data_IF_710701147466
#
_entry.id   IF_710701147466
#
_cell.length_a   1.000
_cell.length_b   1.000
_cell.length_c   1.000
_cell.angle_alpha   90.00
_cell.angle_beta   90.00
_cell.angle_gamma   90.00
#
_symmetry.space_group_name_H-M   'P 1'
#
loop_
_entity.id
_entity.type
_entity.pdbx_description
1 polymer ?
#
# COMPACT_ATOMS: atom_id res chain seq x y z
N UNK A 1 -21.59 -6.25 20.69
CA UNK A 1 -20.37 -6.71 19.36
C UNK A 1 -20.71 -6.49 18.29
N UNK A 2 -20.98 -5.74 17.61
CA UNK A 2 -21.33 -5.73 16.40
C UNK A 2 -20.09 -5.43 14.90
N UNK A 3 -20.20 -6.32 14.08
CA UNK A 3 -19.32 -6.66 13.49
C UNK A 3 -19.80 -5.91 12.13
N UNK A 4 -19.18 -4.98 12.04
CA UNK A 4 -19.49 -3.98 10.62
C UNK A 4 -18.99 -4.58 9.54
N UNK A 5 -19.59 -5.71 8.79
CA UNK A 5 -18.99 -6.05 7.50
C UNK A 5 -19.15 -4.65 6.93
N UNK A 6 -18.71 -3.91 6.44
CA UNK A 6 -18.46 -2.84 5.50
C UNK A 6 -17.97 -3.47 4.53
N UNK A 7 -18.22 -3.77 3.34
CA UNK A 7 -17.67 -3.62 2.04
C UNK A 7 -17.27 -2.13 1.51
N UNK A 8 -15.65 -1.61 2.33
CA UNK A 8 -15.15 -0.79 1.48
C UNK A 8 -14.75 -0.88 0.52
N UNK A 9 -15.80 -0.17 0.10
CA UNK A 9 -15.38 0.23 -2.10
C UNK A 9 -13.66 0.90 -1.53
N UNK A 10 -12.76 0.02 -2.25
CA UNK A 10 -11.09 0.35 -2.22
C UNK A 10 -10.97 1.83 -2.63
N UNK A 11 -10.35 2.30 -1.23
CA UNK A 11 -10.00 3.80 -1.67
C UNK A 11 -8.60 3.73 -2.01
N UNK A 12 -8.57 4.52 -3.28
CA UNK A 12 -7.49 4.65 -4.11
C UNK A 12 -6.73 5.25 -3.20
N UNK A 13 -5.22 4.61 -2.43
CA UNK A 13 -4.30 5.30 -2.11
C UNK A 13 -3.59 6.11 -3.40
N UNK A 14 -3.30 7.56 -2.72
CA UNK A 14 -2.57 8.59 -3.88
C UNK A 14 -0.94 9.14 -3.17
N UNK A 15 -0.64 8.08 -3.02
CA UNK A 15 0.89 8.78 -3.18
C UNK A 15 1.55 9.02 -3.87
N UNK A 16 1.74 10.30 -4.19
CA UNK A 16 2.38 10.57 -5.13
C UNK A 16 3.47 11.94 -4.42
N UNK A 17 5.30 11.45 -4.68
CA UNK A 17 6.09 12.33 -4.45
C UNK A 17 6.17 12.85 -5.42
N UNK A 18 6.10 14.14 -5.69
CA UNK A 18 6.92 15.22 -6.63
C UNK A 18 8.23 15.66 -6.22
N UNK A 19 8.95 16.15 -7.73
CA UNK A 19 10.16 16.54 -7.67
C UNK A 19 11.20 15.82 -6.83
N UNK A 20 11.37 14.38 -6.98
CA UNK A 20 12.68 13.41 -7.01
C UNK A 20 13.22 13.69 -8.06
N UNK A 21 14.16 14.40 -7.69
CA UNK A 21 15.58 14.37 -8.26
C UNK A 21 16.94 13.15 -8.65
N UNK A 22 16.18 12.64 -9.72
CA UNK A 22 17.84 11.65 -9.85
C UNK A 22 18.87 12.76 -9.79
N UNK A 23 19.86 12.22 -10.02
CA UNK A 23 21.55 12.66 -9.98
C UNK A 23 22.07 13.36 -11.95
N UNK A 24 20.98 13.51 -12.52
CA UNK A 24 20.89 14.31 -14.06
C UNK A 24 19.92 15.39 -13.81
N UNK A 25 19.53 15.96 -12.67
CA UNK A 25 18.66 17.27 -12.29
C UNK A 25 16.95 16.99 -12.93
N UNK A 26 16.24 15.80 -13.55
CA UNK A 26 15.24 15.52 -14.02
C UNK A 26 14.28 15.39 -12.94
N UNK A 27 13.71 16.30 -12.91
CA UNK A 27 12.25 16.39 -11.86
C UNK A 27 11.38 15.37 -12.52
N UNK A 28 11.33 14.07 -11.33
CA UNK A 28 10.46 12.92 -11.60
C UNK A 28 9.17 13.17 -10.88
N UNK A 29 8.33 12.21 -10.75
CA UNK A 29 6.41 12.37 -9.61
C UNK A 29 6.93 10.70 -9.53
N UNK A 30 6.89 10.19 -8.59
CA UNK A 30 6.75 8.72 -8.01
C UNK A 30 5.76 8.77 -7.51
N UNK A 31 4.64 7.66 -8.01
CA UNK A 31 3.30 7.28 -7.61
C UNK A 31 3.63 6.25 -7.04
N UNK A 32 2.32 5.66 -6.63
CA UNK A 32 1.77 4.53 -5.67
C UNK A 32 0.24 4.97 -5.29
N UNK A 33 -0.24 4.56 -6.47
CA UNK A 33 -2.07 4.67 -5.99
C UNK A 33 -2.64 3.48 -6.66
N UNK A 34 -2.07 2.54 -7.41
CA UNK A 34 -2.61 1.50 -7.50
C UNK A 34 -3.56 1.43 -9.14
N UNK A 35 -3.60 2.36 -9.72
CA UNK A 35 -4.01 3.10 -11.43
C UNK A 35 -2.99 2.41 -12.07
N UNK A 36 -1.72 2.72 -11.56
CA UNK A 36 -0.37 2.10 -12.88
C UNK A 36 -0.43 0.82 -12.93
N UNK A 37 -1.01 -0.40 -14.01
CA UNK A 37 -1.19 -1.31 -14.18
C UNK A 37 -0.17 -1.72 -15.42
N UNK A 38 1.26 -1.56 -15.63
CA UNK A 38 2.05 -1.65 -16.70
C UNK A 38 2.58 -2.68 -17.19
N UNK A 39 1.36 -4.06 -16.97
CA UNK A 39 2.34 -5.30 -17.28
C UNK A 39 3.19 -6.16 -15.78
N UNK A 40 3.64 -5.44 -14.73
CA UNK A 40 4.35 -6.08 -13.54
C UNK A 40 3.40 -6.90 -12.32
N UNK A 41 3.05 -7.92 -12.17
CA UNK A 41 2.45 -7.95 -11.24
C UNK A 41 0.88 -7.68 -11.52
N UNK A 42 0.06 -8.78 -11.13
CA UNK A 42 -1.34 -8.34 -11.17
C UNK A 42 -2.48 -7.04 -10.65
N UNK A 43 -3.47 -6.95 -11.09
CA UNK A 43 -4.28 -5.78 -10.69
C UNK A 43 -4.70 -5.86 -9.45
N UNK A 44 -3.99 -4.80 -8.34
CA UNK A 44 -5.13 -5.10 -7.43
C UNK A 44 -6.48 -5.69 -7.13
N UNK A 45 -6.64 -6.47 -6.70
CA UNK A 45 -8.33 -7.08 -6.45
C UNK A 45 -8.82 -7.34 -4.89
N UNK A 46 -8.26 -6.59 -4.14
CA UNK A 46 -7.94 -6.73 -2.45
C UNK A 46 -8.98 -6.09 -2.43
N UNK A 47 -10.11 -6.39 -1.57
CA UNK A 47 -11.11 -6.36 -0.47
C UNK A 47 -10.79 -6.23 0.94
N UNK A 48 -11.05 -4.79 1.13
CA UNK A 48 -10.30 -4.81 2.67
C UNK A 48 -11.84 -4.56 3.64
N UNK A 49 -11.53 -5.24 5.03
CA UNK A 49 -12.22 -4.97 5.99
C UNK A 49 -11.04 -4.47 7.53
N UNK A 50 -11.67 -3.70 8.09
CA UNK A 50 -11.32 -3.45 9.27
C UNK A 50 -12.19 -3.97 10.87
N UNK A 51 -10.96 -4.05 11.68
CA UNK A 51 -12.36 -4.83 12.89
C UNK A 51 -11.66 -3.90 14.33
N UNK A 52 -11.37 -3.03 13.87
CA UNK A 52 -10.87 -1.77 14.69
C UNK A 52 -9.55 -1.83 15.40
N UNK A 53 -8.66 -3.27 14.91
CA UNK A 53 -7.08 -3.43 15.56
C UNK A 53 -6.49 -3.84 14.19
N UNK A 54 -7.16 -4.73 13.22
CA UNK A 54 -6.56 -5.67 12.39
C UNK A 54 -7.36 -5.12 11.25
N UNK A 55 -6.58 -4.66 10.06
CA UNK A 55 -6.55 -4.50 8.51
C UNK A 55 -6.27 -5.12 7.63
N UNK A 56 -7.63 -6.15 7.08
CA UNK A 56 -7.41 -7.46 6.72
C UNK A 56 -8.00 -7.10 4.72
N UNK A 57 -7.41 -7.60 4.18
CA UNK A 57 -7.51 -8.24 2.88
C UNK A 57 -8.31 -9.27 2.03
N UNK A 58 -8.99 -9.56 1.83
CA UNK A 58 -9.28 -10.85 0.40
C UNK A 58 -8.73 -10.30 -0.93
N UNK A 59 -8.09 -11.57 -1.21
CA UNK A 59 -7.97 -11.38 -2.66
C UNK A 59 -6.07 -10.48 -3.07
N UNK A 60 -5.57 -10.71 -3.82
CA UNK A 60 -4.69 -9.45 -4.34
C UNK A 60 -4.50 -8.34 -3.70
N UNK A 61 -3.82 -7.56 -2.99
CA UNK A 61 -2.87 -6.03 -3.05
C UNK A 61 -1.82 -6.03 -3.51
N UNK A 62 -2.26 -5.06 -4.58
CA UNK A 62 -0.70 -4.49 -5.68
C UNK A 62 -0.49 -3.40 -5.65
N UNK A 63 1.02 -3.13 -4.42
CA UNK A 63 1.22 -1.95 -5.15
C UNK A 63 2.67 -1.57 -5.91
N UNK A 64 1.88 -0.92 -6.68
CA UNK A 64 3.06 -0.68 -7.97
C UNK A 64 3.24 0.53 -7.77
N UNK A 65 4.95 0.90 -7.77
CA UNK A 65 5.77 2.26 -7.41
C UNK A 65 6.04 2.10 -9.21
N UNK A 66 5.76 3.77 -9.53
CA UNK A 66 6.10 3.69 -10.85
C UNK A 66 6.88 5.20 -10.68
N UNK A 67 7.66 5.34 -11.93
CA UNK A 67 8.16 6.99 -12.25
C UNK A 67 7.17 7.90 -13.26
N UNK A 68 7.08 8.86 -13.13
CA UNK A 68 5.97 9.44 -14.04
C UNK A 68 4.53 9.62 -14.00
N UNK A 69 3.43 10.35 -13.94
CA UNK A 69 2.47 10.40 -13.88
C UNK A 69 1.15 10.05 -15.08
N UNK A 70 1.75 8.82 -15.89
CA UNK A 70 1.07 8.08 -17.04
C UNK A 70 0.56 6.45 -16.24
N UNK A 71 -0.71 6.23 -15.92
CA UNK A 71 -1.11 4.91 -15.86
C UNK A 71 -0.22 3.68 -16.58
N UNK A 72 0.52 4.02 -17.61
CA UNK A 72 1.72 3.05 -18.69
C UNK A 72 2.66 3.86 -18.26
N UNK A 73 3.33 4.74 -17.06
CA UNK A 73 4.61 5.35 -16.68
C UNK A 73 5.51 3.75 -16.52
N UNK A 74 6.67 4.15 -16.58
CA UNK A 74 7.90 3.06 -16.15
C UNK A 74 7.89 2.68 -14.98
N UNK A 75 7.47 1.26 -14.50
CA UNK A 75 7.47 0.98 -12.92
C UNK A 75 8.92 0.52 -12.53
N UNK A 76 9.04 0.63 -11.18
CA UNK A 76 9.93 0.32 -10.59
C UNK A 76 10.29 -0.44 -9.62
N UNK A 77 9.04 -0.67 -9.61
CA UNK A 77 8.42 -2.19 -8.59
C UNK A 77 7.18 -2.58 -8.46
N UNK A 78 6.88 -3.73 -7.50
CA UNK A 78 5.20 -4.25 -7.16
C UNK A 78 5.34 -4.88 -6.10
N UNK A 79 4.77 -4.91 -5.09
CA UNK A 79 4.57 -5.66 -4.00
C UNK A 79 3.35 -6.28 -4.40
N UNK A 80 3.13 -7.68 -4.42
CA UNK A 80 2.15 -8.54 -4.51
C UNK A 80 1.97 -9.78 -3.17
N UNK A 81 0.82 -9.42 -2.52
CA UNK A 81 0.36 -9.29 -1.18
C UNK A 81 -0.99 -9.96 -1.47
N UNK A 82 -0.78 -11.51 -1.21
CA UNK A 82 -1.77 -12.27 -1.40
C UNK A 82 -2.49 -11.99 0.00
N UNK A 83 -3.96 -11.87 0.50
CA UNK A 83 -4.80 -11.88 1.91
C UNK A 83 -3.90 -11.08 2.61
N UNK A 84 -3.61 -9.83 2.29
CA UNK A 84 -2.70 -9.05 3.74
C UNK A 84 -3.73 -8.80 4.26
N UNK A 85 -2.74 -9.10 5.19
CA UNK A 85 -3.60 -8.48 7.13
C UNK A 85 -2.63 -8.07 7.71
N UNK A 86 -2.50 -6.75 8.11
CA UNK A 86 -1.90 -5.90 9.19
C UNK A 86 -2.67 -5.58 10.76
N UNK A 87 -2.36 -6.44 11.12
CA UNK A 87 -2.45 -6.47 12.85
C UNK A 87 -1.63 -5.21 13.32
N UNK A 88 -2.45 -3.99 13.77
CA UNK A 88 -1.92 -2.62 14.27
C UNK A 88 -1.30 -2.91 15.65
N UNK A 89 -2.05 -3.32 16.37
CA UNK A 89 -1.96 -4.01 17.98
C UNK A 89 -0.41 -4.13 18.02
N UNK A 90 -0.13 -5.14 17.12
CA UNK A 90 1.62 -5.80 17.10
C UNK A 90 2.70 -5.11 16.11
N UNK A 91 2.10 -4.27 15.25
CA UNK A 91 2.64 -3.97 13.90
C UNK A 91 3.33 -4.82 13.21
N UNK A 92 1.91 -5.73 12.79
CA UNK A 92 2.90 -6.95 11.76
C UNK A 92 1.88 -7.12 11.11
N UNK A 93 2.39 -7.34 9.42
CA UNK A 93 2.04 -7.99 8.50
C UNK A 93 1.80 -9.34 8.38
N UNK A 94 2.60 -10.25 9.20
CA UNK A 94 2.55 -11.44 9.41
C UNK A 94 1.55 -12.61 9.64
N UNK A 95 0.19 -11.62 9.42
CA UNK A 95 -0.84 -13.06 9.20
C UNK A 95 -1.72 -12.86 7.93
N UNK A 96 -0.40 -12.37 6.46
CA UNK A 96 -0.35 -12.55 5.19
C UNK A 96 -0.46 -13.63 4.46
N UNK A 97 -1.31 -13.88 3.38
CA UNK A 97 -0.91 -15.27 3.15
C UNK A 97 0.20 -15.90 1.85
N UNK A 98 0.54 -14.74 1.51
CA UNK A 98 1.72 -14.55 0.38
C UNK A 98 2.24 -13.40 0.38
N UNK A 99 3.63 -13.20 0.14
CA UNK A 99 4.20 -11.52 -0.33
C UNK A 99 5.00 -11.86 -1.70
N UNK A 100 4.95 -11.47 -2.50
CA UNK A 100 6.31 -11.34 -3.79
C UNK A 100 6.54 -9.96 -4.40
N UNK A 101 7.81 -9.28 -4.51
CA UNK A 101 8.31 -8.43 -5.21
C UNK A 101 8.23 -8.43 -6.22
N UNK A 102 8.23 -7.92 -7.57
CA UNK A 102 8.10 -7.79 -8.38
C UNK A 102 9.01 -6.64 -9.15
N UNK A 103 9.87 -6.92 -10.17
CA UNK A 103 10.68 -5.56 -10.38
C UNK A 103 10.09 -5.15 -11.70
N UNK A 104 10.68 -3.83 -11.72
CA UNK A 104 9.93 -3.21 -13.46
C UNK A 104 11.46 -2.64 -13.94
N UNK A 105 11.23 -2.37 -15.03
CA UNK A 105 12.81 -2.11 -15.78
C UNK A 105 13.09 -1.02 -15.49
N UNK A 106 12.83 -0.09 -14.92
CA UNK A 106 13.51 1.42 -14.08
C UNK A 106 14.77 0.64 -13.57
N UNK A 107 15.17 -0.38 -12.77
CA UNK A 107 15.79 -0.43 -11.36
C UNK A 107 16.74 -1.07 -12.35
N UNK A 108 17.06 -2.06 -12.99
CA UNK A 108 17.87 -2.67 -13.59
C UNK A 108 18.71 -1.37 -14.66
N UNK A 109 18.54 -0.41 -15.12
CA UNK A 109 18.64 0.53 -16.25
C UNK A 109 19.83 1.28 -15.38
N UNK A 110 19.57 1.13 -14.33
CA UNK A 110 20.70 2.18 -13.10
C UNK A 110 21.36 0.72 -12.51
N UNK A 111 21.83 -0.16 -12.48
CA UNK A 111 22.35 -1.42 -11.67
C UNK A 111 22.12 -1.76 -10.56
N UNK A 112 20.70 -1.26 -10.29
CA UNK A 112 20.51 -2.26 -8.57
C UNK A 112 19.03 -3.14 -8.69
N UNK A 113 18.96 -3.61 -8.09
CA UNK A 113 17.27 -4.56 -7.28
C UNK A 113 16.87 -3.92 -5.93
N UNK A 114 16.29 -3.55 -6.66
CA UNK A 114 15.61 -2.88 -5.15
C UNK A 114 14.59 -3.62 -4.72
N UNK A 115 13.93 -4.84 -5.11
CA UNK A 115 12.94 -6.36 -4.67
C UNK A 115 14.21 -6.83 -3.96
N UNK A 116 15.43 -7.08 -4.44
CA UNK A 116 16.47 -8.05 -4.04
C UNK A 116 17.50 -7.02 -3.13
N UNK A 117 17.71 -5.55 -2.77
CA UNK A 117 17.90 -4.75 -1.99
C UNK A 117 19.43 -5.16 -2.03
N UNK A 118 20.28 -4.91 -3.33
CA UNK A 118 21.61 -5.13 -4.07
C UNK A 118 21.60 -3.85 -5.07
N UNK A 119 23.17 -3.95 -5.43
CA UNK A 119 23.67 -3.16 -6.44
C UNK A 119 24.37 -4.58 -7.23
N UNK A 120 24.41 -4.04 -9.09
CA UNK A 120 25.16 -5.10 -9.71
C UNK A 120 26.53 -4.66 -10.06
N UNK A 121 27.24 -4.22 -8.81
CA UNK A 121 28.66 -4.32 -8.88
C UNK A 121 29.61 -3.23 -9.70
N UNK A 122 30.69 -3.85 -10.22
CA UNK A 122 31.20 -2.86 -11.29
C UNK A 122 30.90 -3.59 -12.59
N UNK A 123 31.00 -4.79 -12.86
CA UNK A 123 29.92 -5.21 -14.05
C UNK A 123 28.51 -4.86 -14.75
N UNK A 124 27.76 -4.37 -13.83
CA UNK A 124 26.43 -3.77 -14.04
C UNK A 124 25.73 -5.24 -14.60
N UNK A 125 25.87 -6.42 -14.18
CA UNK A 125 25.05 -7.49 -14.57
C UNK A 125 24.65 -8.22 -13.07
N UNK A 126 23.04 -8.56 -13.16
CA UNK A 126 22.57 -9.20 -11.95
C UNK A 126 23.29 -10.70 -12.04
N UNK A 127 24.11 -10.83 -11.19
CA UNK A 127 24.37 -12.26 -10.67
C UNK A 127 24.07 -12.66 -9.10
N UNK A 128 22.90 -12.18 -8.72
CA UNK A 128 22.13 -12.50 -7.44
C UNK A 128 21.20 -13.39 -7.93
N UNK A 129 20.50 -14.07 -7.07
CA UNK A 129 19.59 -14.61 -7.40
C UNK A 129 18.19 -14.23 -5.94
N UNK A 130 16.71 -14.09 -5.83
CA UNK A 130 16.41 -13.55 -4.79
C UNK A 130 14.98 -14.62 -4.81
N UNK A 131 14.79 -15.16 -3.83
CA UNK A 131 13.14 -15.82 -4.28
C UNK A 131 12.37 -15.56 -2.81
N UNK A 132 11.53 -15.24 -3.44
CA UNK A 132 10.04 -15.66 -2.84
C UNK A 132 9.20 -16.52 -2.76
N UNK A 133 8.41 -17.08 -1.42
CA UNK A 133 8.05 -18.25 -1.07
C UNK A 133 8.66 -19.43 -0.90
N UNK A 134 8.05 -20.48 -0.43
CA UNK A 134 6.22 -20.11 -0.13
C UNK A 134 5.92 -19.67 1.04
N UNK A 135 4.26 -19.30 0.75
CA UNK A 135 4.06 -17.98 1.61
C UNK A 135 4.94 -16.79 1.73
N UNK A 136 5.32 -16.20 3.09
CA UNK A 136 6.35 -15.18 3.47
C UNK A 136 7.57 -15.47 3.53
N UNK A 137 7.91 -16.57 2.93
CA UNK A 137 9.67 -16.78 3.29
C UNK A 137 10.36 -16.13 2.14
N UNK A 138 11.47 -15.40 2.52
CA UNK A 138 12.29 -14.77 1.36
C UNK A 138 13.86 -15.73 1.22
N UNK A 139 14.40 -15.77 0.35
CA UNK A 139 15.89 -16.16 0.31
C UNK A 139 16.63 -15.43 -0.93
N UNK A 140 17.88 -15.23 -0.51
CA UNK A 140 19.13 -14.70 -1.24
C UNK A 140 20.00 -15.07 -1.04
N UNK A 141 21.00 -15.06 -2.43
CA UNK A 141 22.22 -15.47 -2.68
C UNK A 141 22.54 -14.43 -3.25
N UNK A 142 24.09 -13.86 -2.99
CA UNK A 142 24.33 -12.56 -3.68
C UNK A 142 25.37 -12.96 -4.48
N UNK A 143 25.52 -13.09 -6.05
CA UNK A 143 25.87 -13.58 -6.58
C UNK A 143 27.42 -12.48 -6.96
N UNK A 144 28.87 -12.93 -7.84
CA UNK A 144 29.53 -12.68 -8.49
C UNK A 144 29.89 -11.23 -7.82
N UNK A 145 30.04 -9.70 -8.29
CA UNK A 145 30.35 -8.65 -7.92
C UNK A 145 29.19 -8.08 -7.50
N UNK A 146 27.97 -8.38 -7.09
CA UNK A 146 27.04 -7.98 -6.34
C UNK A 146 27.12 -7.08 -5.34
N UNK A 147 26.65 -6.34 -4.73
CA UNK A 147 26.88 -5.87 -3.02
C UNK A 147 25.34 -5.45 -2.38
N UNK A 148 25.24 -6.01 -1.12
CA UNK A 148 24.03 -5.99 -0.47
C UNK A 148 23.98 -4.05 0.07
N UNK A 149 23.02 -3.41 -0.37
CA UNK A 149 22.90 -2.04 -0.08
C UNK A 149 22.55 -1.54 1.40
N UNK A 150 22.47 -2.32 2.04
CA UNK A 150 21.31 -2.40 3.69
C UNK A 150 20.16 -2.96 3.05
N UNK A 151 19.61 -3.80 3.91
CA UNK A 151 18.44 -4.52 4.20
C UNK A 151 17.77 -5.64 3.71
N UNK A 152 18.54 -6.18 2.53
CA UNK A 152 18.26 -7.54 2.34
C UNK A 152 17.34 -7.41 1.00
N UNK A 153 16.68 -8.71 0.83
CA UNK A 153 15.34 -8.36 0.03
C UNK A 153 14.34 -7.84 0.60
N UNK A 154 13.55 -6.48 0.22
CA UNK A 154 12.35 -6.82 0.30
C UNK A 154 11.18 -7.88 0.82
N UNK A 155 10.98 -7.75 1.69
CA UNK A 155 9.99 -9.03 2.73
C UNK A 155 8.28 -8.36 2.79
N UNK A 156 7.78 -8.57 3.60
CA UNK A 156 6.60 -8.73 4.13
C UNK A 156 6.65 -7.11 5.08
N UNK A 157 7.19 -7.23 5.91
CA UNK A 157 7.84 -6.61 7.04
C UNK A 157 7.84 -4.93 6.72
N UNK A 158 7.72 -5.10 5.42
CA UNK A 158 7.54 -3.49 4.59
C UNK A 158 6.45 -2.83 4.86
N UNK A 159 5.37 -3.79 5.33
CA UNK A 159 4.28 -3.79 5.50
C UNK A 159 3.99 -3.86 7.05
N UNK A 160 4.63 -3.80 7.84
CA UNK A 160 5.02 -3.60 9.82
C UNK A 160 4.50 -1.96 9.70
N UNK A 161 2.91 -1.89 10.09
CA UNK A 161 2.08 -0.49 9.91
C UNK A 161 1.90 -0.51 11.90
N UNK A 162 1.82 0.60 12.16
CA UNK A 162 0.95 0.80 13.14
C UNK A 162 -0.23 1.99 12.84
N UNK A 163 -1.21 1.98 13.67
CA UNK A 163 -1.98 2.75 13.98
C UNK A 163 -1.91 3.86 13.93
N UNK A 164 -1.89 4.91 12.74
CA UNK A 164 -1.42 6.39 12.99
C UNK A 164 -2.89 7.12 13.77
N UNK A 165 -3.96 6.91 13.24
CA UNK A 165 -5.37 7.75 13.71
C UNK A 165 -6.52 6.86 13.08
N UNK A 166 -7.76 6.89 13.33
CA UNK A 166 -8.95 6.57 13.54
C UNK A 166 -10.14 7.57 13.89
N UNK A 167 -10.74 7.86 13.02
CA UNK A 167 -11.95 8.84 13.70
C UNK A 167 -13.26 8.58 13.52
N UNK A 168 -13.21 6.83 13.02
CA UNK A 168 -14.59 6.81 12.51
C UNK A 168 -15.41 6.55 10.83
N UNK A 169 -14.39 7.34 10.15
CA UNK A 169 -14.67 7.42 9.11
C UNK A 169 -13.24 7.69 8.11
N UNK A 170 -12.33 7.53 9.06
CA UNK A 170 -10.71 7.94 8.21
C UNK A 170 -10.13 6.54 9.01
N UNK A 171 -9.74 5.94 8.48
CA UNK A 171 -8.53 4.85 8.96
C UNK A 171 -6.79 5.13 8.30
N UNK A 172 -6.00 5.72 9.08
CA UNK A 172 -4.42 5.25 8.56
C UNK A 172 -3.77 4.76 9.57
N UNK A 173 -2.81 4.14 8.71
CA UNK A 173 -2.54 2.73 8.95
C UNK A 173 -0.83 3.39 8.83
N UNK A 174 0.10 2.81 8.85
CA UNK A 174 1.45 3.39 8.49
C UNK A 174 3.25 3.09 9.64
N UNK A 175 4.24 3.49 8.98
CA UNK A 175 5.18 3.18 9.52
C UNK A 175 5.56 4.09 10.18
N UNK A 176 5.26 5.49 10.00
CA UNK A 176 5.65 6.75 10.69
C UNK A 176 6.86 7.55 10.38
N UNK A 177 7.47 6.84 9.38
CA UNK A 177 8.89 6.88 9.03
C UNK A 177 8.99 8.95 8.47
N UNK A 178 9.60 9.48 9.00
CA UNK A 178 9.41 10.45 7.98
C UNK A 178 10.78 10.48 6.91
N UNK A 179 10.05 10.74 5.31
CA UNK A 179 10.74 10.76 4.30
C UNK A 179 11.11 12.36 3.76
N UNK A 180 12.11 12.66 4.39
CA UNK A 180 12.74 14.08 3.98
C UNK A 180 12.14 15.03 4.97
N UNK A 181 12.08 16.84 4.37
CA UNK A 181 12.17 17.86 5.85
C UNK A 181 10.17 17.58 5.26
N UNK A 182 9.30 16.81 5.59
CA UNK A 182 8.05 16.93 5.75
C UNK A 182 7.70 17.09 7.20
N UNK A 183 7.86 18.09 7.69
CA UNK A 183 7.61 18.71 8.74
C UNK A 183 5.83 19.01 8.85
N UNK A 184 4.95 18.31 8.73
CA UNK A 184 3.56 18.96 8.71
C UNK A 184 2.15 18.36 8.02
N UNK A 185 2.97 16.76 7.84
CA UNK A 185 1.67 16.00 7.18
C UNK A 185 2.06 14.12 7.52
N UNK A 186 1.71 13.35 6.69
CA UNK A 186 1.84 12.08 7.36
C UNK A 186 3.26 11.52 6.42
N UNK A 187 3.67 11.41 7.74
CA UNK A 187 5.20 10.27 7.67
C UNK A 187 5.35 9.32 7.10
N UNK A 188 5.93 9.32 6.50
CA UNK A 188 6.03 7.70 5.85
C UNK A 188 5.38 6.59 5.03
N UNK A 189 5.47 5.52 4.54
CA UNK A 189 4.29 5.22 3.80
C UNK A 189 3.09 5.09 4.90
N UNK A 190 2.21 5.52 4.42
CA UNK A 190 0.74 5.26 4.73
C UNK A 190 -0.32 4.78 4.12
N UNK A 191 -1.39 3.60 4.54
CA UNK A 191 -2.72 3.58 3.71
C UNK A 191 -3.61 4.67 4.71
N UNK A 192 -4.56 4.73 3.79
CA UNK A 192 -5.70 6.05 4.24
C UNK A 192 -6.72 5.19 3.92
N UNK A 193 -7.80 4.83 4.36
CA UNK A 193 -9.18 4.50 4.05
C UNK A 193 -9.93 5.54 4.47
N UNK A 194 -11.01 5.93 3.38
CA UNK A 194 -12.32 6.35 4.13
C UNK A 194 -13.28 5.72 3.71
N UNK A 195 -14.03 5.59 4.44
CA UNK A 195 -15.93 5.05 4.59
C UNK A 195 -16.20 6.11 3.76
N UNK A 196 -17.13 5.94 2.71
CA UNK A 196 -18.19 6.65 1.68
C UNK A 196 -19.05 6.45 3.23
N UNK A 197 -19.68 7.87 3.91
CA UNK A 197 -20.53 7.59 4.81
C UNK A 197 -22.50 7.43 3.79
N UNK A 198 -22.84 6.33 4.15
CA UNK A 198 -23.88 6.20 2.91
C UNK A 198 -25.21 7.27 3.35
N UNK A 199 -25.19 7.62 1.84
CA UNK A 199 -26.28 8.19 1.45
C UNK A 199 -27.48 7.70 2.68
N UNK A 200 -27.40 6.40 2.87
CA UNK A 200 -28.73 6.02 4.31
C UNK A 200 -28.89 7.00 5.06
N UNK A 201 -27.62 7.57 5.95
CA UNK A 201 -27.85 8.40 6.88
C UNK A 201 -28.61 9.29 6.41
N UNK A 202 -28.80 9.78 5.91
CA UNK A 202 -29.47 11.01 5.21
C UNK A 202 -31.44 10.62 5.13
N UNK A 203 -31.01 8.83 4.40
CA UNK A 203 -32.51 8.65 4.49
C UNK A 203 -33.14 8.18 5.44
N UNK A 204 -32.47 7.87 6.31
CA UNK A 204 -32.81 7.59 8.11
C UNK A 204 -33.14 8.38 8.65
N UNK A 205 -32.36 9.98 8.44
CA UNK A 205 -32.37 10.81 9.38
C UNK A 205 -34.11 11.51 8.50
N UNK A 206 -33.86 11.68 7.22
CA UNK A 206 -35.18 12.16 6.32
C UNK A 206 -36.86 11.61 7.04
N UNK A 207 -36.62 10.04 7.10
CA UNK A 207 -37.53 9.17 7.24
C UNK A 207 -37.39 9.00 8.99
N UNK A 208 -37.39 9.33 9.82
CA UNK A 208 -37.04 9.37 10.93
C UNK A 208 -38.01 11.17 11.44
N UNK A 209 -36.93 12.12 10.74
CA UNK A 209 -37.76 12.98 11.07
C UNK A 209 -39.21 13.50 9.88
N UNK A 210 -39.62 12.77 9.23
CA UNK A 210 -41.19 12.03 8.75
C UNK A 210 -42.49 11.49 9.32
N UNK A 211 -41.21 10.45 9.99
CA UNK A 211 -42.38 9.92 11.38
C UNK A 211 -42.53 10.66 12.44
N UNK A 212 -41.85 11.35 12.75
CA UNK A 212 -41.86 12.58 14.06
C UNK A 212 -42.77 13.50 13.27
N UNK A 213 -43.24 13.89 12.19
CA UNK A 213 -43.80 15.04 11.89
C UNK A 213 -45.29 14.33 11.88
N UNK A 214 -45.35 13.09 10.90
CA UNK A 214 -46.64 12.37 10.52
C UNK A 214 -46.76 11.76 12.10
N UNK A 215 -46.44 11.86 13.54
CA UNK A 215 -46.92 11.30 14.78
C UNK A 215 -47.49 13.01 15.27
N UNK A 216 -46.96 13.88 15.03
CA UNK A 216 -47.26 15.33 15.52
C UNK A 216 -48.59 15.45 14.92
N UNK A 217 -48.91 15.09 13.90
CA UNK A 217 -50.41 15.44 13.34
C UNK A 217 -51.22 14.77 13.42
N UNK A 218 -51.28 13.49 14.61
CA UNK A 218 -52.03 12.65 14.56
C UNK A 218 -52.67 13.13 16.38
N UNK A 219 -52.11 13.60 16.89
CA UNK A 219 -52.13 13.73 18.46
C UNK A 219 -52.87 15.54 18.89
N UNK A 220 -53.29 15.67 17.40
CA UNK A 220 -54.17 17.57 17.62
C UNK A 220 -55.26 17.34 16.81
#
# INVERSE_FOLDING_TARGET
MFAVSHAANAVQVFLVSHHQTGTAGTINTVITDGSHTSGIGGASTAVWDWDGTTLSSTGLYSAVISVGSSPVSTTILSDQITDLTIDTSTNSAGGSTSYVCVEGAFLSGIGVSGCGGHNFGTNSMNESTTVWGPGLATSQTIGGDDMVTAGGPRDITAYDFSLSSWDGTTLIIGNGVAVGSNSGGLRGEAMIFTTPVPAAAWLFGSALGLLGWARRRKAS
#
